data_IF_595701028664
#
_entry.id   IF_595701028664
#
_cell.length_a   1.000
_cell.length_b   1.000
_cell.length_c   1.000
_cell.angle_alpha   90.00
_cell.angle_beta   90.00
_cell.angle_gamma   90.00
#
_symmetry.space_group_name_H-M   'P 1'
#
loop_
_entity.id
_entity.type
_entity.pdbx_description
1 polymer ?
#
# COMPACT_ATOMS: atom_id res chain seq x y z
N UNK A 1 11.77 17.15 30.84
CA UNK A 1 11.29 16.93 29.40
C UNK A 1 11.53 15.54 28.69
N UNK A 2 10.83 14.42 28.48
CA UNK A 2 11.67 13.52 27.84
C UNK A 2 11.89 13.20 26.57
N UNK A 3 13.09 12.90 26.02
CA UNK A 3 13.90 13.36 24.89
C UNK A 3 13.14 11.83 24.02
N UNK A 4 12.43 11.93 22.64
CA UNK A 4 11.53 10.91 21.89
C UNK A 4 12.61 10.40 21.17
N UNK A 5 13.46 11.34 20.61
CA UNK A 5 14.28 10.40 20.08
C UNK A 5 15.51 9.81 20.37
N UNK A 6 15.54 10.16 21.82
CA UNK A 6 16.44 9.10 22.23
C UNK A 6 15.84 7.94 23.00
N UNK A 7 14.65 7.86 23.43
CA UNK A 7 13.75 6.35 23.09
C UNK A 7 13.69 5.50 22.33
N UNK A 8 12.89 6.23 20.80
CA UNK A 8 13.34 5.83 19.45
C UNK A 8 14.54 4.95 19.14
N UNK A 9 15.62 6.13 19.45
CA UNK A 9 16.79 5.56 18.84
C UNK A 9 17.28 3.69 19.31
N UNK A 10 16.80 3.78 20.66
CA UNK A 10 17.03 3.01 21.65
C UNK A 10 16.28 1.39 22.04
N UNK A 11 15.21 1.68 21.37
CA UNK A 11 14.04 0.77 20.98
C UNK A 11 14.88 -0.72 20.05
N UNK A 12 14.81 -1.50 20.86
CA UNK A 12 15.11 -2.74 20.31
C UNK A 12 13.42 -3.67 20.06
N UNK A 13 13.79 -4.72 19.18
CA UNK A 13 12.94 -5.28 19.00
C UNK A 13 12.18 -6.06 19.74
N UNK A 14 12.71 -6.72 20.94
CA UNK A 14 12.40 -6.76 22.62
C UNK A 14 11.81 -5.93 23.13
N UNK A 15 11.92 -4.39 23.30
CA UNK A 15 11.05 -3.68 23.76
C UNK A 15 9.89 -3.41 23.18
N UNK A 16 9.35 -3.87 21.75
CA UNK A 16 8.46 -3.86 20.95
C UNK A 16 7.52 -4.79 21.63
N UNK A 17 8.06 -6.08 21.49
CA UNK A 17 7.34 -6.95 22.25
C UNK A 17 7.21 -6.89 24.01
N UNK A 18 7.51 -6.38 24.87
CA UNK A 18 7.14 -6.05 26.02
C UNK A 18 5.93 -5.21 25.80
N UNK A 19 6.11 -4.05 25.46
CA UNK A 19 5.13 -3.48 25.29
C UNK A 19 3.79 -3.51 24.56
N UNK A 20 3.74 -4.27 23.61
CA UNK A 20 2.73 -5.50 23.37
C UNK A 20 2.15 -5.91 23.86
N UNK A 21 2.80 -6.82 24.62
CA UNK A 21 2.50 -7.70 25.94
C UNK A 21 2.05 -7.35 26.69
N UNK A 22 2.47 -5.64 27.53
CA UNK A 22 1.98 -5.32 28.14
C UNK A 22 0.25 -4.57 27.32
N UNK A 23 0.14 -4.38 26.68
CA UNK A 23 -1.39 -4.45 26.06
C UNK A 23 -2.15 -5.14 26.25
N UNK A 24 -1.97 -6.79 26.40
CA UNK A 24 -2.74 -7.82 25.82
C UNK A 24 -2.59 -8.64 24.48
N UNK A 25 -1.37 -8.13 23.81
CA UNK A 25 -1.22 -7.97 22.74
C UNK A 25 -0.50 -9.12 22.37
N UNK A 26 -0.84 -10.15 21.86
CA UNK A 26 0.42 -11.49 21.74
C UNK A 26 1.01 -11.26 20.49
N UNK A 27 2.21 -11.57 20.57
CA UNK A 27 3.34 -12.14 19.41
C UNK A 27 2.78 -13.49 18.85
N UNK A 28 2.31 -13.01 17.64
CA UNK A 28 1.76 -14.57 16.85
C UNK A 28 3.00 -14.76 15.93
N UNK A 29 3.88 -14.17 15.49
CA UNK A 29 5.27 -15.00 14.90
C UNK A 29 5.89 -14.16 14.94
N UNK A 30 7.59 -14.14 14.72
CA UNK A 30 8.45 -13.46 14.60
C UNK A 30 9.59 -14.21 13.78
N UNK A 31 10.77 -13.22 13.19
CA UNK A 31 11.74 -13.43 12.23
C UNK A 31 12.48 -12.46 12.11
N UNK A 32 13.27 -12.79 11.30
CA UNK A 32 14.90 -11.69 11.01
C UNK A 32 14.37 -10.01 10.82
N UNK A 33 13.45 -9.80 10.14
CA UNK A 33 12.77 -8.91 9.34
C UNK A 33 11.51 -8.11 10.15
N UNK A 34 10.52 -8.70 10.82
CA UNK A 34 9.74 -8.96 11.44
C UNK A 34 8.82 -9.40 12.43
N UNK A 35 7.74 -9.17 13.61
CA UNK A 35 7.25 -9.22 14.23
C UNK A 35 5.77 -9.08 14.22
N UNK A 36 4.52 -10.19 13.75
CA UNK A 36 3.31 -10.30 13.44
C UNK A 36 2.52 -10.46 14.77
N UNK A 37 1.93 -9.25 14.66
CA UNK A 37 0.96 -9.16 15.71
C UNK A 37 -0.93 -9.17 15.22
N UNK A 38 -1.58 -9.63 16.08
CA UNK A 38 -3.07 -8.85 15.70
C UNK A 38 -3.25 -7.53 15.81
N UNK A 39 -4.26 -7.49 14.76
CA UNK A 39 -4.94 -6.37 14.35
C UNK A 39 -5.66 -5.14 15.20
N UNK A 40 -4.78 -5.03 16.52
CA UNK A 40 -5.52 -4.31 17.53
C UNK A 40 -5.52 -3.05 17.41
N UNK A 41 -5.22 -2.66 16.34
CA UNK A 41 -5.03 -0.69 16.29
C UNK A 41 -6.76 -0.56 15.90
N UNK A 42 -7.43 -1.32 15.58
CA UNK A 42 -8.52 -1.31 14.85
C UNK A 42 -10.00 -1.94 15.51
N UNK A 43 -9.50 -2.89 16.04
CA UNK A 43 -10.15 -4.43 16.27
C UNK A 43 -10.01 -4.24 17.61
N UNK A 44 -11.35 -4.12 18.81
CA UNK A 44 -11.31 -4.48 20.09
C UNK A 44 -11.44 -6.08 20.51
N UNK A 45 -11.98 -6.84 19.39
CA UNK A 45 -12.58 -8.26 19.81
C UNK A 45 -10.97 -8.96 18.77
N UNK A 46 -9.51 -8.42 18.64
CA UNK A 46 -8.94 -8.92 17.77
C UNK A 46 -8.39 -9.93 17.60
N UNK A 47 -8.71 -10.71 18.78
CA UNK A 47 -8.64 -12.70 18.80
C UNK A 47 -9.41 -13.13 18.16
N UNK A 48 -10.43 -12.21 17.06
CA UNK A 48 -11.66 -13.81 16.23
C UNK A 48 -10.79 -12.82 14.99
N UNK A 49 -10.05 -12.21 14.65
CA UNK A 49 -9.19 -11.49 13.51
C UNK A 49 -8.17 -11.99 12.95
N UNK A 50 -7.89 -12.36 11.48
CA UNK A 50 -6.25 -12.59 11.42
C UNK A 50 -5.37 -11.54 11.59
N UNK A 51 -4.17 -11.92 11.97
CA UNK A 51 -2.89 -11.06 12.44
C UNK A 51 -2.26 -10.12 11.21
N UNK A 52 -2.64 -8.93 11.31
CA UNK A 52 -2.35 -8.50 10.01
C UNK A 52 -1.45 -6.57 10.25
N UNK A 53 -0.78 -6.83 11.35
CA UNK A 53 -0.17 -5.98 12.59
C UNK A 53 1.20 -6.26 12.36
N UNK A 54 2.46 -5.80 11.18
CA UNK A 54 3.52 -6.11 11.20
C UNK A 54 4.12 -4.98 11.98
N UNK A 55 5.78 -5.42 12.94
CA UNK A 55 6.33 -4.31 13.29
C UNK A 55 7.41 -4.81 12.85
N UNK A 56 8.30 -3.95 12.27
CA UNK A 56 9.41 -4.16 11.28
C UNK A 56 10.89 -3.82 11.96
N UNK A 57 11.43 -4.72 11.98
CA UNK A 57 12.94 -4.87 13.35
C UNK A 57 14.08 -3.82 12.60
N UNK A 58 14.21 -3.09 11.46
CA UNK A 58 14.73 -2.32 11.49
C UNK A 58 13.92 -0.81 11.29
N UNK A 59 13.32 -0.55 10.99
CA UNK A 59 12.78 0.92 10.82
C UNK A 59 11.89 0.73 12.54
N UNK A 60 11.60 -0.05 13.31
CA UNK A 60 10.78 0.12 14.29
C UNK A 60 9.20 0.41 14.23
N UNK A 61 8.74 0.67 12.63
CA UNK A 61 7.30 1.41 12.50
C UNK A 61 6.51 -0.16 12.83
N UNK A 62 5.43 0.46 12.94
CA UNK A 62 4.15 -0.77 12.72
C UNK A 62 3.39 -0.75 11.78
N UNK A 63 2.79 -1.43 11.17
CA UNK A 63 1.58 -0.90 9.90
C UNK A 63 1.05 -2.60 9.68
N UNK A 64 -0.11 -1.68 9.54
CA UNK A 64 -1.41 -2.87 10.06
C UNK A 64 -2.05 -2.65 8.35
N UNK A 65 -1.67 -4.41 7.96
CA UNK A 65 -2.10 -4.33 6.41
C UNK A 65 -3.77 -4.36 6.29
N UNK A 66 -4.59 -4.52 7.56
CA UNK A 66 -5.94 -4.64 7.47
C UNK A 66 -6.48 -2.96 7.12
N UNK A 67 -5.97 -2.26 7.84
CA UNK A 67 -6.48 -0.80 7.95
C UNK A 67 -5.74 -0.19 7.34
N UNK A 68 -4.33 0.24 6.49
CA UNK A 68 -3.29 0.48 6.19
C UNK A 68 -2.43 1.56 6.91
N UNK A 69 -2.93 1.59 8.50
CA UNK A 69 -2.15 2.55 9.14
C UNK A 69 -0.66 1.92 9.37
N UNK A 70 -0.08 3.07 9.37
CA UNK A 70 1.23 2.86 10.08
C UNK A 70 1.22 3.61 11.08
N UNK A 71 2.44 3.35 12.30
CA UNK A 71 2.51 3.95 13.84
C UNK A 71 3.61 3.72 13.87
N UNK A 72 4.66 4.59 14.52
CA UNK A 72 5.11 3.99 15.49
C UNK A 72 5.02 3.83 16.78
N UNK A 73 5.73 3.68 18.09
CA UNK A 73 5.75 2.29 19.36
C UNK A 73 4.98 3.50 20.00
N UNK A 74 4.88 4.64 19.78
CA UNK A 74 3.85 6.12 20.47
C UNK A 74 2.36 5.72 20.14
N UNK A 75 2.51 6.11 19.05
CA UNK A 75 1.04 6.02 17.87
C UNK A 75 0.32 4.72 18.17
N UNK A 76 0.91 3.61 18.05
CA UNK A 76 0.17 2.40 18.24
C UNK A 76 -0.64 1.69 19.80
N UNK A 77 0.18 2.58 20.71
CA UNK A 77 0.13 2.79 22.62
C UNK A 77 -1.35 3.81 22.73
N UNK A 78 -1.25 5.03 21.53
CA UNK A 78 -2.29 6.06 21.80
C UNK A 78 -3.35 5.19 20.92
N UNK A 79 -3.42 4.29 20.25
CA UNK A 79 -4.18 4.33 18.98
C UNK A 79 -5.40 2.74 19.87
N UNK A 80 -4.52 2.02 20.74
CA UNK A 80 -4.96 0.79 21.19
C UNK A 80 -5.37 1.15 22.68
N UNK A 81 -4.75 2.12 23.67
CA UNK A 81 -5.34 2.79 25.25
C UNK A 81 -5.55 3.80 24.79
N UNK A 82 -6.36 4.76 23.48
CA UNK A 82 -7.01 5.45 23.40
C UNK A 82 -6.52 6.89 24.69
N UNK A 83 -5.27 6.90 24.77
CA UNK A 83 -4.57 7.58 25.14
C UNK A 83 -4.25 9.27 24.50
N UNK A 84 -3.67 10.10 24.81
CA UNK A 84 -3.26 11.27 24.85
C UNK A 84 -1.48 10.84 24.39
N UNK A 85 -0.84 11.70 23.77
CA UNK A 85 0.48 11.46 23.43
C UNK A 85 1.41 11.16 24.66
N UNK A 86 1.22 12.17 25.76
CA UNK A 86 1.83 12.24 27.41
C UNK A 86 1.85 11.19 27.62
N UNK A 87 0.42 10.69 27.95
CA UNK A 87 -0.11 9.62 28.47
C UNK A 87 0.69 7.88 27.87
N UNK A 88 0.91 8.05 26.32
CA UNK A 88 1.51 6.95 25.70
C UNK A 88 3.23 7.04 26.35
N UNK A 89 3.75 8.07 26.20
CA UNK A 89 5.26 8.55 26.54
C UNK A 89 5.46 7.62 28.17
N UNK A 90 4.73 8.18 29.28
CA UNK A 90 4.60 7.62 30.04
C UNK A 90 4.48 6.43 30.74
N UNK A 91 3.33 5.76 30.03
CA UNK A 91 3.47 4.16 29.86
C UNK A 91 4.48 3.18 29.14
N UNK A 92 5.07 3.63 27.96
CA UNK A 92 6.32 3.26 27.81
C UNK A 92 7.64 3.80 28.56
N UNK A 93 7.70 4.35 28.67
CA UNK A 93 8.88 4.67 30.06
C UNK A 93 8.68 3.51 30.88
N UNK A 94 7.77 3.37 31.84
CA UNK A 94 6.94 2.56 33.06
C UNK A 94 7.38 1.38 32.11
N UNK A 95 7.13 0.78 30.97
CA UNK A 95 6.93 -0.53 30.43
C UNK A 95 8.51 -0.88 30.45
N UNK A 96 9.56 -0.05 29.91
CA UNK A 96 10.89 0.08 29.77
C UNK A 96 12.08 0.41 30.79
N UNK A 97 11.12 0.84 31.69
CA UNK A 97 12.22 1.17 33.13
C UNK A 97 12.70 2.73 32.61
N UNK A 98 12.49 3.13 32.02
CA UNK A 98 12.97 4.63 31.29
C UNK A 98 12.73 5.58 32.40
N UNK A 99 13.64 6.80 33.38
CA UNK A 99 13.74 7.55 34.31
C UNK A 99 13.01 8.71 33.21
N UNK A 100 12.18 9.41 33.78
CA UNK A 100 11.60 10.55 32.87
C UNK A 100 12.25 11.59 32.33
N UNK A 101 13.68 11.75 33.93
CA UNK A 101 14.45 12.91 34.22
C UNK A 101 15.88 13.27 33.45
N UNK A 102 16.08 12.40 32.13
CA UNK A 102 17.55 13.32 31.52
C UNK A 102 16.60 14.34 30.55
N UNK A 103 17.20 14.77 30.30
CA UNK A 103 16.80 16.62 29.23
C UNK A 103 16.45 16.58 28.14
N UNK A 104 15.24 17.46 28.21
CA UNK A 104 15.32 17.64 26.70
C UNK A 104 14.85 18.97 26.88
N UNK A 105 15.09 19.33 25.32
CA UNK A 105 14.91 20.74 24.96
C UNK A 105 13.41 20.48 24.31
N UNK A 106 12.76 21.58 24.40
CA UNK A 106 11.36 22.05 23.77
C UNK A 106 11.90 22.11 22.39
N UNK A 107 10.87 21.00 21.60
CA UNK A 107 10.57 21.58 20.15
C UNK A 107 8.75 21.47 20.03
N UNK A 108 8.06 22.69 19.40
CA UNK A 108 7.40 22.56 19.03
C UNK A 108 5.90 21.96 18.52
N UNK A 109 5.40 21.51 19.33
CA UNK A 109 4.00 20.55 18.55
C UNK A 109 3.26 21.63 17.81
N UNK A 110 2.54 21.74 16.40
CA UNK A 110 1.63 22.26 15.29
C UNK A 110 2.20 23.33 14.61
N UNK A 111 2.34 22.43 14.11
CA UNK A 111 2.55 23.89 13.02
C UNK A 111 2.20 22.54 11.20
N UNK A 112 1.02 22.05 10.53
CA UNK A 112 0.56 21.72 9.99
C UNK A 112 1.01 22.72 8.44
N UNK A 113 0.53 23.74 8.48
CA UNK A 113 0.82 24.99 7.46
C UNK A 113 2.47 25.27 7.37
N UNK A 114 3.47 24.89 8.18
CA UNK A 114 4.50 24.78 8.05
C UNK A 114 5.26 23.35 7.38
N UNK A 115 4.34 22.43 7.68
CA UNK A 115 4.76 21.01 6.83
C UNK A 115 4.32 21.24 5.61
N UNK A 116 3.10 21.60 5.36
CA UNK A 116 2.24 21.76 3.77
C UNK A 116 3.51 22.88 3.46
N UNK A 117 4.19 23.57 3.68
CA UNK A 117 5.01 24.95 3.21
C UNK A 117 6.28 24.15 2.87
N UNK A 118 6.85 23.28 3.59
CA UNK A 118 8.14 22.82 3.56
C UNK A 118 8.05 21.80 2.63
N UNK A 119 6.27 20.70 2.47
CA UNK A 119 6.39 20.19 1.84
C UNK A 119 6.23 20.64 -0.20
N UNK A 120 5.89 21.70 -0.58
CA UNK A 120 5.58 22.59 -1.46
C UNK A 120 6.97 23.23 -1.99
N UNK A 121 7.62 23.54 -0.54
CA UNK A 121 9.21 24.04 -1.11
C UNK A 121 10.55 23.34 -1.33
N UNK A 122 9.74 21.56 -1.23
CA UNK A 122 11.17 20.72 -1.62
C UNK A 122 12.35 20.71 -0.32
N UNK A 123 11.49 20.97 0.38
CA UNK A 123 12.81 21.26 1.85
C UNK A 123 12.34 20.00 2.69
N UNK A 124 13.47 18.79 2.38
CA UNK A 124 13.11 18.29 2.71
C UNK A 124 14.45 16.91 1.86
N UNK A 125 15.84 16.88 2.08
CA UNK A 125 16.32 16.00 1.63
C UNK A 125 15.73 14.71 2.47
N UNK A 126 14.55 13.79 2.14
CA UNK A 126 14.37 13.00 2.56
C UNK A 126 14.93 11.66 2.07
N UNK A 127 15.97 11.15 2.13
CA UNK A 127 16.42 10.14 1.38
C UNK A 127 15.62 9.79 0.49
N UNK A 128 16.64 9.76 -0.46
CA UNK A 128 16.36 9.67 -1.80
C UNK A 128 15.65 8.28 -2.30
N UNK A 129 14.67 7.82 -2.76
CA UNK A 129 14.41 6.72 -2.27
C UNK A 129 15.11 5.74 -3.45
N UNK A 130 16.08 5.06 -3.20
CA UNK A 130 17.35 4.66 -4.59
C UNK A 130 16.43 3.70 -5.14
N UNK A 131 15.78 3.69 -6.57
CA UNK A 131 15.17 2.67 -7.45
C UNK A 131 15.86 1.98 -8.06
N UNK A 132 15.76 1.21 -8.04
CA UNK A 132 16.54 -0.30 -8.71
C UNK A 132 16.96 -0.19 -10.08
N UNK A 133 17.52 -0.22 -10.82
CA UNK A 133 17.49 -0.82 -12.38
C UNK A 133 18.27 -1.83 -12.44
N UNK A 134 17.59 -2.55 -13.45
CA UNK A 134 17.87 -3.93 -13.61
C UNK A 134 17.86 -4.02 -15.17
N UNK A 135 19.12 -4.98 -15.91
CA UNK A 135 19.21 -5.40 -17.36
C UNK A 135 17.60 -5.23 -17.83
N UNK A 136 17.34 -4.71 -18.91
CA UNK A 136 16.22 -5.20 -19.96
C UNK A 136 16.12 -6.69 -20.09
N UNK A 137 16.84 -7.14 -20.64
CA UNK A 137 16.79 -8.47 -20.82
C UNK A 137 16.68 -9.82 -19.77
N UNK A 138 16.15 -9.00 -18.24
CA UNK A 138 15.79 -10.03 -17.08
C UNK A 138 14.43 -10.00 -18.28
N UNK A 139 13.59 -9.64 -18.47
CA UNK A 139 11.84 -10.20 -18.79
C UNK A 139 12.22 -11.46 -19.95
N UNK A 140 13.65 -11.39 -20.42
CA UNK A 140 13.64 -12.19 -21.60
C UNK A 140 14.02 -13.56 -20.76
N UNK A 141 14.20 -13.88 -19.54
CA UNK A 141 14.29 -14.89 -19.11
C UNK A 141 13.31 -15.99 -18.36
N UNK A 142 11.97 -15.56 -18.38
CA UNK A 142 10.84 -16.00 -18.19
C UNK A 142 9.82 -16.04 -19.99
N UNK A 143 9.38 -17.73 -19.64
CA UNK A 143 8.24 -17.95 -20.71
C UNK A 143 7.40 -16.88 -21.28
N UNK A 144 7.06 -16.56 -22.54
CA UNK A 144 6.00 -15.77 -22.77
C UNK A 144 4.63 -16.29 -23.16
N UNK A 145 4.39 -17.25 -22.06
CA UNK A 145 3.16 -17.73 -21.77
C UNK A 145 2.05 -17.36 -21.68
N UNK A 146 0.42 -16.74 -21.70
CA UNK A 146 -0.69 -16.42 -21.42
C UNK A 146 -1.08 -17.55 -20.18
N UNK A 147 -1.33 -16.62 -18.76
CA UNK A 147 -2.10 -17.98 -18.04
C UNK A 147 -3.46 -17.79 -18.30
N UNK A 148 -3.88 -18.87 -18.18
CA UNK A 148 -5.09 -19.55 -18.46
C UNK A 148 -5.93 -19.04 -17.89
N UNK A 149 -5.78 -18.50 -15.96
CA UNK A 149 -6.33 -18.05 -15.43
C UNK A 149 -7.01 -16.74 -15.17
N UNK A 150 -5.57 -15.90 -16.23
CA UNK A 150 -5.90 -14.33 -16.22
C UNK A 150 -6.48 -14.48 -17.60
N UNK A 151 -6.78 -15.27 -19.00
CA UNK A 151 -7.40 -15.18 -19.80
C UNK A 151 -9.08 -15.61 -19.21
N UNK A 152 -9.16 -16.59 -18.63
CA UNK A 152 -10.45 -16.97 -18.15
C UNK A 152 -10.64 -15.61 -17.31
N UNK A 153 -9.96 -14.89 -16.60
CA UNK A 153 -10.58 -13.96 -15.95
C UNK A 153 -11.10 -12.35 -17.00
N UNK A 154 -10.52 -12.67 -18.37
CA UNK A 154 -10.59 -11.75 -19.15
C UNK A 154 -9.57 -10.53 -19.56
N UNK A 155 -8.39 -10.65 -19.18
CA UNK A 155 -7.37 -10.25 -19.40
C UNK A 155 -7.07 -10.64 -20.87
N UNK A 156 -7.07 -9.75 -21.83
CA UNK A 156 -6.63 -10.40 -23.16
C UNK A 156 -4.85 -10.50 -23.76
N UNK A 157 -4.89 -11.47 -24.33
CA UNK A 157 -3.40 -11.64 -24.90
C UNK A 157 -2.29 -10.23 -25.24
N UNK A 158 -2.73 -9.28 -25.93
CA UNK A 158 -2.46 -8.31 -26.43
C UNK A 158 -2.18 -7.21 -25.34
N UNK A 159 -2.74 -6.89 -24.40
CA UNK A 159 -2.82 -6.45 -23.10
C UNK A 159 -1.54 -7.08 -22.31
N UNK A 160 -1.67 -8.68 -22.34
CA UNK A 160 -0.15 -9.07 -21.34
C UNK A 160 1.06 -9.07 -22.23
N UNK A 161 1.09 -8.81 -23.64
CA UNK A 161 1.66 -8.27 -24.37
C UNK A 161 2.21 -6.90 -24.15
N UNK A 162 1.73 -6.07 -24.38
CA UNK A 162 1.82 -4.67 -24.05
C UNK A 162 2.38 -4.83 -22.98
N UNK A 163 2.13 -5.17 -21.67
CA UNK A 163 2.56 -4.88 -20.58
C UNK A 163 3.93 -6.05 -20.18
N UNK A 164 4.21 -6.57 -21.23
CA UNK A 164 5.63 -7.67 -21.12
C UNK A 164 5.10 -8.87 -20.19
N UNK A 165 4.12 -9.58 -19.61
CA UNK A 165 3.81 -10.38 -19.20
C UNK A 165 4.32 -11.78 -19.40
N UNK A 166 4.78 -12.44 -18.29
CA UNK A 166 5.43 -14.10 -18.35
C UNK A 166 5.09 -14.81 -17.41
N UNK A 167 5.55 -16.09 -17.79
CA UNK A 167 5.56 -17.13 -16.78
C UNK A 167 7.17 -17.59 -16.45
N UNK A 168 6.52 -17.92 -15.21
CA UNK A 168 8.12 -19.09 -14.70
C UNK A 168 7.90 -20.05 -13.77
N UNK A 169 7.89 -20.82 -15.32
CA UNK A 169 7.75 -22.51 -14.74
C UNK A 169 7.89 -23.14 -13.11
N UNK A 170 9.61 -22.92 -13.57
CA UNK A 170 9.57 -23.47 -11.95
C UNK A 170 9.28 -23.07 -10.50
N UNK A 171 8.87 -21.73 -10.42
CA UNK A 171 8.13 -21.17 -9.24
C UNK A 171 6.55 -21.41 -9.54
N UNK A 172 6.13 -21.70 -10.26
CA UNK A 172 4.47 -21.68 -10.76
C UNK A 172 4.08 -19.92 -10.73
N UNK A 173 4.67 -19.33 -11.33
CA UNK A 173 4.48 -17.57 -10.74
C UNK A 173 4.25 -16.91 -12.52
N UNK A 174 3.31 -15.94 -12.37
CA UNK A 174 3.28 -15.07 -13.49
C UNK A 174 4.00 -13.80 -13.09
N UNK A 175 5.19 -13.50 -13.80
CA UNK A 175 5.84 -12.57 -13.68
C UNK A 175 5.37 -11.07 -14.59
N UNK A 176 6.06 -9.98 -13.72
CA UNK A 176 5.42 -8.86 -14.04
C UNK A 176 6.35 -7.92 -13.96
N UNK A 177 6.34 -6.92 -14.98
CA UNK A 177 7.99 -6.41 -15.44
C UNK A 177 6.86 -5.22 -14.49
N UNK A 178 7.99 -4.24 -13.59
CA UNK A 178 7.47 -3.03 -13.17
C UNK A 178 8.75 -1.53 -14.79
N UNK A 179 8.47 -0.95 -15.13
CA UNK A 179 8.80 -0.02 -15.54
C UNK A 179 8.86 1.41 -15.47
N UNK A 180 9.84 2.14 -14.74
CA UNK A 180 9.77 3.80 -15.27
C UNK A 180 10.92 4.26 -16.01
N UNK A 181 10.10 4.86 -16.82
CA UNK A 181 11.20 4.99 -18.03
C UNK A 181 11.10 4.09 -18.86
N UNK A 182 12.39 3.91 -19.31
CA UNK A 182 13.00 2.95 -20.57
C UNK A 182 13.86 1.82 -19.33
N UNK A 183 13.43 2.28 -17.65
CA UNK A 183 14.44 1.09 -16.88
C UNK A 183 13.41 0.28 -16.51
N UNK A 184 13.89 -0.79 -16.52
CA UNK A 184 13.21 -2.02 -15.78
C UNK A 184 14.04 -1.58 -14.18
N UNK A 185 12.85 -1.70 -13.45
CA UNK A 185 12.89 -0.85 -11.79
C UNK A 185 12.68 -2.54 -10.65
N UNK A 186 11.96 -3.51 -11.80
CA UNK A 186 11.69 -4.82 -10.98
C UNK A 186 10.97 -5.66 -11.34
N UNK A 187 10.68 -7.08 -11.13
CA UNK A 187 9.99 -7.74 -11.76
C UNK A 187 8.94 -8.40 -10.04
N UNK A 188 7.59 -8.35 -10.11
CA UNK A 188 6.64 -9.09 -9.44
C UNK A 188 6.31 -10.14 -9.94
N UNK A 189 6.13 -11.30 -9.11
CA UNK A 189 5.36 -12.51 -8.94
C UNK A 189 4.03 -12.89 -8.86
N UNK A 190 3.21 -13.20 -9.11
CA UNK A 190 2.19 -13.95 -8.50
C UNK A 190 2.30 -15.13 -8.33
N UNK A 191 2.34 -15.52 -7.23
CA UNK A 191 2.86 -17.09 -7.44
C UNK A 191 1.10 -18.02 -7.19
N UNK A 192 1.59 -18.92 -7.88
CA UNK A 192 0.11 -20.00 -7.95
C UNK A 192 -0.08 -21.23 -7.44
N UNK A 193 0.70 -21.40 -6.74
CA UNK A 193 1.08 -23.06 -5.63
C UNK A 193 0.23 -22.40 -4.29
N UNK A 194 -0.18 -23.27 -3.45
CA UNK A 194 -0.98 -23.15 -2.10
C UNK A 194 -0.04 -22.81 -1.66
N UNK A 195 1.38 -23.64 -1.40
CA UNK A 195 2.16 -22.83 0.10
C UNK A 195 3.43 -21.82 -0.55
N UNK A 196 3.40 -21.31 -1.33
CA UNK A 196 4.16 -20.18 -2.14
C UNK A 196 2.71 -18.68 -1.64
N UNK A 197 1.59 -19.33 -1.59
CA UNK A 197 0.70 -17.90 -0.89
C UNK A 197 1.00 -17.77 0.10
N UNK A 198 1.06 -18.55 0.98
CA UNK A 198 1.18 -18.28 2.36
C UNK A 198 2.27 -17.15 3.10
N UNK A 199 3.60 -16.92 1.96
CA UNK A 199 4.46 -16.26 2.37
C UNK A 199 3.82 -14.71 1.42
N UNK A 200 2.59 -14.75 0.73
CA UNK A 200 2.15 -13.65 0.17
C UNK A 200 2.11 -13.78 -1.39
N UNK A 201 1.10 -13.52 -1.83
CA UNK A 201 0.52 -14.13 -3.43
C UNK A 201 1.16 -13.15 -4.21
N UNK A 202 1.71 -11.81 -4.02
CA UNK A 202 2.63 -11.30 -4.69
C UNK A 202 3.75 -10.54 -4.40
N UNK A 203 4.95 -11.08 -4.85
CA UNK A 203 6.36 -10.93 -4.25
C UNK A 203 7.74 -10.82 -5.16
N UNK A 204 8.69 -10.24 -5.04
CA UNK A 204 9.54 -10.18 -5.94
C UNK A 204 10.26 -11.17 -6.64
N UNK A 205 10.09 -11.40 -7.65
CA UNK A 205 10.52 -12.48 -8.13
C UNK A 205 12.36 -12.85 -8.24
N UNK A 206 12.78 -13.91 -8.42
CA UNK A 206 14.24 -14.11 -8.20
C UNK A 206 14.33 -15.24 -9.14
N UNK A 207 15.50 -15.12 -10.04
CA UNK A 207 15.81 -15.76 -11.17
C UNK A 207 16.65 -16.73 -10.63
N UNK A 208 17.67 -17.51 -11.83
CA UNK A 208 18.33 -19.21 -10.82
C UNK A 208 19.39 -18.41 -10.66
N UNK A 209 20.37 -17.34 -10.96
CA UNK A 209 21.53 -16.82 -10.33
C UNK A 209 20.98 -16.44 -8.94
N UNK A 210 19.69 -16.24 -7.89
CA UNK A 210 19.48 -16.15 -6.76
C UNK A 210 19.41 -14.52 -7.10
N UNK A 211 19.29 -13.78 -8.15
CA UNK A 211 19.15 -12.17 -8.11
C UNK A 211 18.05 -12.33 -7.63
N UNK A 212 17.54 -11.29 -7.33
CA UNK A 212 16.03 -11.25 -6.76
C UNK A 212 15.69 -9.42 -7.64
N UNK A 213 14.67 -9.54 -8.27
CA UNK A 213 13.93 -8.48 -8.72
C UNK A 213 13.33 -7.33 -7.86
N UNK A 214 13.95 -6.72 -6.84
CA UNK A 214 13.21 -6.20 -5.75
C UNK A 214 13.10 -4.70 -5.87
N UNK A 215 12.31 -3.85 -5.43
CA UNK A 215 11.88 -2.81 -5.64
C UNK A 215 10.76 -1.93 -4.75
N UNK A 216 11.25 -0.58 -4.43
CA UNK A 216 10.56 0.01 -3.70
C UNK A 216 8.77 0.48 -4.06
N UNK A 217 8.17 -0.14 -3.66
CA UNK A 217 6.45 -0.12 -4.41
C UNK A 217 5.60 1.21 -4.04
N UNK A 218 6.40 1.51 -2.95
CA UNK A 218 6.06 3.19 -2.74
C UNK A 218 6.45 4.42 -3.28
N UNK A 219 8.00 3.82 -4.26
CA UNK A 219 8.17 4.89 -4.94
C UNK A 219 7.77 4.71 -6.75
N UNK A 220 7.19 4.02 -7.11
CA UNK A 220 6.83 4.12 -8.42
C UNK A 220 5.13 3.48 -8.63
N UNK A 221 4.60 3.48 -9.54
CA UNK A 221 3.21 3.46 -10.07
C UNK A 221 3.74 2.03 -11.47
N UNK A 222 2.70 1.17 -11.23
CA UNK A 222 2.42 0.37 -12.11
C UNK A 222 1.63 0.75 -13.42
N UNK A 223 1.58 0.76 -14.91
CA UNK A 223 1.09 0.86 -15.73
C UNK A 223 1.45 2.24 -16.04
N UNK A 224 1.99 3.13 -15.54
CA UNK A 224 2.65 4.38 -15.36
C UNK A 224 3.37 4.80 -17.34
N UNK A 225 4.23 3.80 -17.50
CA UNK A 225 4.80 3.90 -18.78
C UNK A 225 3.38 3.51 -20.13
N UNK A 226 2.88 2.65 -19.43
CA UNK A 226 1.82 2.10 -20.89
C UNK A 226 0.91 2.79 -20.87
N UNK A 227 0.12 3.81 -19.98
CA UNK A 227 -0.61 4.45 -19.99
C UNK A 227 -0.67 5.99 -19.45
N UNK A 228 0.62 6.34 -19.45
CA UNK A 228 1.04 8.17 -19.73
C UNK A 228 0.66 8.43 -20.90
N UNK A 229 0.48 8.42 -21.87
CA UNK A 229 0.26 9.02 -23.23
C UNK A 229 -1.17 9.53 -22.86
N UNK A 230 -2.68 8.53 -22.69
CA UNK A 230 -3.49 8.87 -22.49
C UNK A 230 -4.12 9.58 -21.13
N UNK A 231 -3.07 9.08 -20.03
CA UNK A 231 -3.40 9.90 -19.00
C UNK A 231 -3.17 11.57 -19.26
N UNK A 232 -2.02 11.97 -19.75
CA UNK A 232 -1.46 13.03 -20.11
C UNK A 232 -2.45 13.67 -21.82
N UNK A 233 -3.00 13.69 -22.18
CA UNK A 233 -4.66 13.59 -22.91
C UNK A 233 -5.82 13.83 -22.06
N UNK A 234 -6.02 13.34 -21.31
CA UNK A 234 -7.26 12.76 -20.52
C UNK A 234 -6.81 13.99 -19.29
N UNK A 235 -6.18 14.06 -18.81
CA UNK A 235 -5.61 14.95 -17.51
C UNK A 235 -6.22 13.91 -16.23
N UNK A 236 -6.73 12.38 -16.76
CA UNK A 236 -7.98 11.44 -15.66
C UNK A 236 -6.98 10.70 -15.55
N UNK A 237 -6.21 9.77 -13.98
CA UNK A 237 -5.81 8.63 -13.45
C UNK A 237 -7.03 8.17 -13.03
N UNK A 238 -7.03 6.98 -13.90
CA UNK A 238 -7.69 5.92 -12.06
C UNK A 238 -6.75 5.03 -11.08
N UNK A 239 -7.01 5.65 -10.03
CA UNK A 239 -5.63 5.16 -8.99
C UNK A 239 -6.75 3.65 -8.22
N UNK A 240 -5.42 2.34 -9.01
CA UNK A 240 -6.48 0.96 -8.30
C UNK A 240 -5.01 0.11 -7.31
N UNK A 241 -5.37 -0.41 -6.56
CA UNK A 241 -4.71 -1.11 -5.78
C UNK A 241 -3.54 -2.48 -6.74
N UNK A 242 -4.56 -2.97 -7.44
CA UNK A 242 -3.33 -4.26 -8.01
C UNK A 242 -2.93 -3.96 -9.60
N UNK A 243 -1.93 -4.45 -9.73
CA UNK A 243 -1.44 -4.43 -11.41
C UNK A 243 -2.67 -5.24 -12.01
N UNK A 244 -2.94 -6.56 -11.70
CA UNK A 244 -4.15 -6.96 -12.71
C UNK A 244 -5.33 -6.22 -12.73
N UNK A 245 -5.91 -5.36 -11.65
CA UNK A 245 -7.14 -4.03 -12.35
C UNK A 245 -6.32 -3.32 -13.76
N UNK A 246 -5.34 -3.14 -13.47
CA UNK A 246 -4.63 -1.98 -14.92
C UNK A 246 -4.63 -2.88 -15.68
N UNK A 247 -4.41 -4.35 -15.57
CA UNK A 247 -4.33 -4.97 -17.27
C UNK A 247 -5.64 -5.28 -17.53
N UNK A 248 -6.48 -5.60 -16.95
CA UNK A 248 -8.01 -5.46 -17.12
C UNK A 248 -8.63 -4.34 -17.68
N UNK A 249 -8.43 -3.44 -16.94
CA UNK A 249 -8.39 -2.16 -17.74
C UNK A 249 -8.12 -1.52 -19.01
N UNK A 250 -7.12 -2.03 -19.42
CA UNK A 250 -6.62 -1.85 -20.47
C UNK A 250 -7.60 -3.11 -21.60
N UNK A 251 -7.51 -4.30 -21.25
CA UNK A 251 -8.35 -5.19 -22.11
C UNK A 251 -9.63 -4.55 -22.31
N UNK A 252 -10.31 -3.53 -21.41
CA UNK A 252 -11.82 -2.57 -22.03
C UNK A 252 -11.38 -1.32 -22.00
N UNK A 253 -10.13 -0.93 -23.12
CA UNK A 253 -9.80 0.20 -23.52
C UNK A 253 -9.64 1.34 -22.14
N UNK A 254 -9.61 0.63 -21.01
CA UNK A 254 -9.42 2.17 -20.43
C UNK A 254 -7.69 2.44 -19.80
N UNK A 255 -7.44 3.13 -20.72
CA UNK A 255 -6.14 3.00 -21.00
C UNK A 255 -5.44 4.35 -20.19
N UNK A 256 -5.92 4.66 -18.72
CA UNK A 256 -5.71 5.62 -18.20
C UNK A 256 -5.62 5.37 -16.40
N UNK A 257 -5.38 3.81 -16.30
CA UNK A 257 -5.12 3.22 -15.16
C UNK A 257 -3.94 3.16 -14.51
N UNK A 258 -3.30 3.31 -13.32
CA UNK A 258 -2.09 2.81 -12.23
C UNK A 258 -2.63 2.26 -11.13
N UNK A 259 -2.03 1.30 -10.88
CA UNK A 259 -1.54 0.99 -9.80
C UNK A 259 -0.78 1.27 -8.87
N UNK A 260 -1.05 1.59 -7.03
CA UNK A 260 -0.17 1.61 -5.97
C UNK A 260 0.52 0.56 -5.15
N UNK A 261 -0.05 -0.54 -5.10
CA UNK A 261 0.84 -1.78 -4.98
C UNK A 261 0.00 -1.97 -3.87
N UNK A 262 -1.10 -1.73 -3.54
CA UNK A 262 -1.64 -1.79 -2.31
C UNK A 262 -2.80 -0.66 -2.17
N UNK A 263 -3.19 -0.46 -0.68
CA UNK A 263 -4.26 0.45 -0.12
C UNK A 263 -3.58 1.81 0.07
N UNK A 264 -2.20 2.39 0.51
CA UNK A 264 -1.80 3.37 0.33
C UNK A 264 -1.13 4.20 -0.38
N UNK A 265 -1.75 5.39 -0.89
CA UNK A 265 -0.66 6.41 -1.81
C UNK A 265 0.10 7.22 -1.09
N UNK A 266 1.26 6.86 -1.43
CA UNK A 266 2.61 7.60 -0.80
C UNK A 266 2.92 8.94 -1.76
N UNK A 267 3.61 9.98 -0.68
CA UNK A 267 4.25 11.27 -1.65
C UNK A 267 4.72 11.46 -3.13
N UNK A 268 5.56 10.56 -3.17
CA UNK A 268 6.25 10.11 -4.42
C UNK A 268 5.21 9.54 -5.50
N UNK A 269 4.05 9.00 -5.46
CA UNK A 269 3.31 8.13 -6.17
C UNK A 269 2.03 9.52 -6.86
N UNK A 270 1.91 10.60 -5.39
CA UNK A 270 1.26 11.55 -5.67
C UNK A 270 2.08 12.70 -6.60
N UNK A 271 2.94 12.91 -6.54
CA UNK A 271 4.14 13.18 -7.33
C UNK A 271 4.05 13.10 -8.34
N UNK A 272 4.44 11.81 -8.96
CA UNK A 272 4.41 11.12 -10.27
C UNK A 272 3.12 11.61 -10.98
N UNK A 273 2.11 11.40 -10.09
CA UNK A 273 0.94 11.90 -10.78
C UNK A 273 0.58 13.47 -11.19
N UNK A 274 1.35 14.53 -10.88
CA UNK A 274 1.71 16.03 -10.90
C UNK A 274 2.15 15.98 -11.64
N UNK A 275 3.73 15.26 -12.09
CA UNK A 275 4.01 15.71 -13.29
C UNK A 275 4.05 14.74 -14.43
N UNK A 276 2.55 14.05 -14.64
CA UNK A 276 2.16 13.47 -15.88
C UNK A 276 0.89 14.99 -16.19
N UNK A 277 1.22 15.88 -15.10
CA UNK A 277 -0.25 16.75 -15.39
C UNK A 277 -1.35 15.85 -15.37
N UNK A 278 -1.78 15.11 -14.22
CA UNK A 278 -2.96 15.04 -14.16
C UNK A 278 -3.91 16.20 -13.22
N UNK A 279 -5.25 16.10 -13.32
CA UNK A 279 -5.84 16.98 -12.45
C UNK A 279 -7.40 16.39 -11.69
N UNK A 280 -7.82 15.09 -12.64
CA UNK A 280 -8.72 14.37 -12.12
C UNK A 280 -8.08 12.58 -11.70
N UNK A 281 -8.43 12.63 -10.13
CA UNK A 281 -8.38 11.17 -9.73
C UNK A 281 -9.29 10.45 -9.55
N UNK A 282 -9.77 9.23 -10.11
CA UNK A 282 -10.89 8.15 -9.94
C UNK A 282 -10.31 7.65 -8.96
N UNK A 283 -10.15 7.35 -7.54
CA UNK A 283 -10.36 6.13 -6.96
C UNK A 283 -11.05 5.12 -6.74
N UNK A 284 -10.31 3.79 -7.43
CA UNK A 284 -10.72 2.25 -7.64
C UNK A 284 -10.15 1.17 -6.84
N UNK A 285 -10.08 2.00 -5.17
CA UNK A 285 -9.84 0.58 -4.17
C UNK A 285 -10.64 -0.70 -4.32
N UNK A 286 -9.89 -1.57 -3.99
CA UNK A 286 -11.04 -2.88 -3.30
C UNK A 286 -12.07 -2.91 -2.42
N UNK A 287 -13.13 -3.08 -2.74
CA UNK A 287 -14.34 -2.89 -1.52
C UNK A 287 -14.06 -4.21 -0.70
N UNK A 288 -13.20 -3.99 0.54
CA UNK A 288 -12.91 -5.12 1.40
C UNK A 288 -14.45 -5.17 2.29
N UNK A 289 -15.39 -4.96 2.19
CA UNK A 289 -16.74 -5.60 2.64
C UNK A 289 -17.86 -6.08 2.06
N UNK A 290 -18.37 -6.56 3.24
CA UNK A 290 -19.40 -7.98 2.71
C UNK A 290 -20.87 -6.87 2.20
N UNK A 291 -21.02 -5.82 3.05
CA UNK A 291 -22.01 -4.99 3.55
C UNK A 291 -22.06 -3.38 3.55
N UNK A 292 -22.90 -2.96 2.86
CA UNK A 292 -22.60 -1.35 3.01
C UNK A 292 -23.63 -1.44 4.25
N UNK A 293 -22.52 -0.75 5.64
CA UNK A 293 -22.93 -0.66 6.91
C UNK A 293 -22.08 -1.21 7.55
N UNK A 294 -21.59 -1.77 7.25
CA UNK A 294 -20.94 -3.41 8.40
C UNK A 294 -19.64 -2.66 8.82
N UNK A 295 -18.98 -3.25 9.90
CA UNK A 295 -17.85 -3.17 10.53
C UNK A 295 -17.03 -2.91 9.02
N UNK A 296 -16.37 -3.65 8.22
CA UNK A 296 -15.27 -3.58 6.99
C UNK A 296 -15.82 -2.76 6.30
N UNK A 297 -17.21 -1.87 6.01
CA UNK A 297 -17.51 -0.92 5.06
C UNK A 297 -16.88 0.62 5.97
N UNK A 298 -16.94 0.95 7.02
CA UNK A 298 -16.74 1.79 7.80
C UNK A 298 -15.49 1.90 7.61
N UNK A 299 -14.35 0.84 7.85
CA UNK A 299 -13.09 0.87 7.49
C UNK A 299 -12.59 0.87 6.53
N UNK A 300 -13.41 0.79 5.17
CA UNK A 300 -13.27 0.96 3.86
C UNK A 300 -13.84 2.42 3.94
N UNK A 301 -14.74 3.32 4.56
CA UNK A 301 -14.95 4.59 4.42
C UNK A 301 -13.82 5.26 4.69
N UNK A 302 -13.10 4.92 6.23
CA UNK A 302 -12.30 5.49 7.00
C UNK A 302 -11.18 5.84 6.18
N UNK A 303 -10.36 4.20 5.42
CA UNK A 303 -9.46 4.66 4.77
C UNK A 303 -9.43 5.47 3.11
N UNK A 304 -10.33 5.38 3.00
CA UNK A 304 -10.93 6.13 1.76
C UNK A 304 -11.03 7.36 1.77
N UNK A 305 -11.44 8.34 2.79
CA UNK A 305 -11.61 9.34 3.15
C UNK A 305 -10.16 9.80 3.49
N UNK A 306 -9.16 9.19 4.52
CA UNK A 306 -7.68 9.20 4.81
C UNK A 306 -6.71 9.43 3.05
N UNK A 307 -7.09 8.39 2.12
CA UNK A 307 -6.38 8.96 1.13
C UNK A 307 -7.08 10.50 0.36
N UNK A 308 -8.03 10.24 0.20
CA UNK A 308 -9.14 11.31 -0.46
C UNK A 308 -8.12 12.53 -0.13
N UNK A 309 -8.08 12.53 1.33
CA UNK A 309 -7.57 13.94 2.10
C UNK A 309 -5.59 13.97 1.28
N UNK A 310 -5.19 13.02 1.64
CA UNK A 310 -3.69 13.26 0.76
C UNK A 310 -3.72 13.32 -0.74
N UNK A 311 -5.01 13.35 -1.57
CA UNK A 311 -5.26 13.69 -3.04
C UNK A 311 -5.88 14.94 -3.43
N UNK A 312 -6.88 15.25 -2.39
CA UNK A 312 -7.50 16.84 -2.53
C UNK A 312 -6.95 17.76 -3.15
N UNK A 313 -5.64 18.06 -2.58
CA UNK A 313 -4.58 19.08 -2.55
C UNK A 313 -4.56 19.34 -3.79
N UNK A 314 -4.57 18.45 -4.48
CA UNK A 314 -3.56 18.30 -6.09
C UNK A 314 -4.37 18.02 -6.93
N UNK A 315 -5.49 16.93 -6.83
CA UNK A 315 -6.48 16.83 -7.97
C UNK A 315 -7.97 16.83 -7.43
N UNK A 316 -8.77 17.35 -7.98
CA UNK A 316 -10.78 16.76 -7.90
C UNK A 316 -10.44 15.29 -7.87
N UNK A 317 -11.44 14.63 -6.85
CA UNK A 317 -11.58 13.33 -6.49
C UNK A 317 -12.64 12.74 -6.96
N UNK A 318 -12.74 12.14 -7.52
CA UNK A 318 -13.83 10.85 -7.98
C UNK A 318 -13.98 9.51 -7.36
N UNK A 319 -15.09 8.69 -6.69
CA UNK A 319 -14.57 7.72 -5.92
C UNK A 319 -15.38 6.73 -6.55
N UNK A 320 -14.78 5.78 -7.02
CA UNK A 320 -15.58 4.24 -7.21
C UNK A 320 -15.73 3.08 -6.14
N UNK A 321 -17.03 3.22 -5.99
CA UNK A 321 -17.17 2.13 -5.15
C UNK A 321 -18.56 1.19 -5.30
N UNK A 322 -19.19 -0.03 -4.66
CA UNK A 322 -20.14 -0.80 -5.18
C UNK A 322 -21.33 -0.03 -4.15
N UNK A 323 -21.73 1.40 -4.93
CA UNK A 323 -23.10 1.97 -4.02
C UNK A 323 -24.55 1.30 -4.12
N UNK A 324 -24.18 0.74 -5.12
CA UNK A 324 -25.87 -0.35 -5.69
C UNK A 324 -26.20 -1.36 -4.99
N UNK A 325 -25.10 -2.04 -4.05
CA UNK A 325 -25.00 -3.00 -3.32
C UNK A 325 -24.96 -4.30 -4.34
N UNK A 326 -24.17 -4.65 -5.33
CA UNK A 326 -23.92 -6.09 -5.78
C UNK A 326 -23.01 -6.67 -4.76
N UNK A 327 -23.39 -8.19 -4.79
CA UNK A 327 -23.26 -9.09 -3.82
C UNK A 327 -21.68 -9.32 -4.23
N UNK A 328 -20.60 -8.60 -3.39
CA UNK A 328 -19.49 -8.11 -3.98
C UNK A 328 -18.42 -8.38 -2.56
N UNK A 329 -17.77 -9.37 -1.97
CA UNK A 329 -16.87 -9.16 -1.12
C UNK A 329 -15.15 -9.41 -1.59
N UNK A 330 -14.43 -8.00 -1.37
CA UNK A 330 -13.04 -7.96 -1.55
C UNK A 330 -13.04 -7.74 -3.49
N UNK A 331 -13.86 -7.15 -3.64
CA UNK A 331 -13.51 -7.08 -5.68
C UNK A 331 -13.08 -5.36 -5.93
N UNK A 332 -12.43 -5.75 -6.56
CA UNK A 332 -11.52 -4.82 -7.56
C UNK A 332 -12.64 -3.93 -8.20
N UNK A 333 -12.40 -2.86 -9.23
CA UNK A 333 -13.13 -2.43 -9.85
C UNK A 333 -13.25 -3.03 -11.37
N UNK A 334 -12.81 -4.34 -11.49
CA UNK A 334 -12.42 -5.19 -12.70
C UNK A 334 -12.86 -6.73 -12.65
N UNK A 335 -13.40 -7.23 -10.79
CA UNK A 335 -14.26 -8.07 -10.52
C UNK A 335 -15.93 -8.07 -10.96
N UNK A 336 -16.56 -6.91 -11.26
CA UNK A 336 -18.03 -6.72 -11.61
C UNK A 336 -17.99 -7.18 -12.93
N UNK A 337 -18.73 -7.31 -13.48
CA UNK A 337 -19.17 -7.40 -15.22
C UNK A 337 -19.14 -6.27 -16.10
N UNK A 338 -18.39 -6.08 -17.10
CA UNK A 338 -18.65 -4.81 -17.73
C UNK A 338 -20.08 -3.84 -17.55
N UNK A 339 -20.75 -4.40 -17.93
CA UNK A 339 -22.49 -3.78 -17.72
C UNK A 339 -22.50 -3.17 -16.15
N UNK A 340 -21.96 -4.13 -14.74
CA UNK A 340 -22.18 -3.94 -13.58
C UNK A 340 -21.06 -2.41 -13.18
N UNK A 341 -20.34 -2.16 -13.67
CA UNK A 341 -18.70 -1.67 -14.02
C UNK A 341 -19.25 -0.22 -14.58
N UNK A 342 -20.17 -0.29 -15.67
CA UNK A 342 -20.36 0.97 -16.42
C UNK A 342 -21.21 1.38 -15.87
N UNK A 343 -22.59 0.91 -14.86
CA UNK A 343 -23.17 1.69 -14.65
C UNK A 343 -22.99 2.18 -12.74
N UNK A 344 -21.96 1.10 -11.88
CA UNK A 344 -21.28 1.64 -10.76
C UNK A 344 -20.51 3.12 -11.51
N UNK A 345 -19.87 3.37 -12.71
CA UNK A 345 -19.28 4.72 -12.36
C UNK A 345 -20.25 5.77 -13.07
N UNK A 346 -21.97 5.62 -13.21
CA UNK A 346 -22.51 6.26 -13.37
C UNK A 346 -22.77 7.13 -12.31
N UNK A 347 -22.50 6.47 -10.89
CA UNK A 347 -22.69 6.68 -9.51
C UNK A 347 -21.71 7.04 -8.79
N UNK A 348 -20.69 7.36 -9.47
CA UNK A 348 -19.25 7.68 -8.21
C UNK A 348 -19.48 8.85 -7.51
N UNK A 349 -19.48 8.86 -6.27
CA UNK A 349 -19.24 9.92 -5.61
C UNK A 349 -17.63 11.22 -5.78
N UNK A 350 -18.35 12.32 -6.30
CA UNK A 350 -17.62 13.39 -6.88
C UNK A 350 -17.10 14.15 -5.54
N UNK A 351 -15.78 14.15 -5.08
CA UNK A 351 -15.72 14.90 -3.80
C UNK A 351 -15.21 16.08 -4.12
N UNK A 352 -15.88 17.70 -4.04
CA UNK A 352 -15.50 18.46 -4.34
C UNK A 352 -14.74 19.32 -3.31
#
# INVERSE_FOLDING_TARGET
MIDIQSIKSRLTSDDIIAIMDSMGIPLVSANNQYQLYPSACHHTDWQNHKAKLYAYNDTKMLHCYSCGESFDIFGIVQKVRKCDFQSSIAYICEILHINPSENVQKENVDNWQSDLGRWIKGGDESETVKIPTYDKSAVGLFDRLYPQDWLQYGISADTMDKFGIGWYGRKACITIPVWQGDKLVGIRGRYMRPQDTERGKYRPVSDLSGRVYKYPTNAVLYGYNENKGQIQRSKTAWLVEAEKTVLKFDTWSINNAVAVFGSNVSKRQIQMLVELGVNKVILGFDSDYKQIGDDDYRLFIEKTKRTIAKLKPFFSVDVFYNCLGFNAHKFSPTDYTREQFDELCKHMVKVN
#
